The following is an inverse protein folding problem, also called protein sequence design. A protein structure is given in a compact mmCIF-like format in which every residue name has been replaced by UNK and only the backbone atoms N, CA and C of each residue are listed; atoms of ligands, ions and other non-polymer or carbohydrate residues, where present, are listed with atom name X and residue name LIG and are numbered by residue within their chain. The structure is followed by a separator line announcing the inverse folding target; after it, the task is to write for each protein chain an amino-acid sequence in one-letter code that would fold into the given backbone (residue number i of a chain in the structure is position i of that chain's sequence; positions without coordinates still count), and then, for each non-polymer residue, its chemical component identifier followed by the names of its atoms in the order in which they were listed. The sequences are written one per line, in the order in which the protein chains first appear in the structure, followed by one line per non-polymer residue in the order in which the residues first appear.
data_IF_323119949439
#
_entry.id   IF_323119949439
#
_cell.length_a   1.000
_cell.length_b   1.000
_cell.length_c   1.000
_cell.angle_alpha   90.00
_cell.angle_beta   90.00
_cell.angle_gamma   90.00
#
_symmetry.space_group_name_H-M   'P 1'
#
loop_
_entity.id
_entity.type
_entity.pdbx_description
1 polymer ?
#
# COMPACT_ATOMS: atom_id res chain seq x y z
N UNK A 1 -5.74 -20.58 28.30
CA UNK A 1 -5.21 -19.55 29.67
C UNK A 1 -4.44 -20.41 30.57
N UNK A 2 -3.42 -20.50 30.70
CA UNK A 2 -2.46 -21.17 31.00
C UNK A 2 -2.79 -21.03 32.69
N UNK A 3 -2.79 -21.34 34.18
CA UNK A 3 -2.41 -21.49 35.26
C UNK A 3 -2.47 -19.81 36.21
N UNK A 4 -1.48 -19.55 35.10
CA UNK A 4 -1.29 -17.73 35.30
C UNK A 4 -2.26 -16.99 34.72
N UNK A 5 -3.05 -16.93 34.64
CA UNK A 5 -4.05 -16.05 33.46
C UNK A 5 -3.61 -15.40 31.86
N UNK A 6 -2.44 -15.91 31.47
CA UNK A 6 -1.83 -15.72 30.39
C UNK A 6 -1.91 -17.04 29.27
N UNK A 7 -2.61 -16.42 28.40
CA UNK A 7 -2.54 -17.74 26.89
C UNK A 7 -1.00 -18.39 27.00
N UNK A 8 -1.38 -19.42 26.93
CA UNK A 8 -0.26 -20.40 26.36
C UNK A 8 0.27 -20.12 25.27
N UNK A 9 1.65 -19.90 25.02
CA UNK A 9 2.05 -19.08 23.98
C UNK A 9 2.67 -20.26 22.80
N UNK A 10 1.97 -21.87 23.04
CA UNK A 10 1.77 -22.67 22.39
C UNK A 10 0.00 -23.07 22.20
N UNK A 11 -1.15 -22.16 22.42
CA UNK A 11 -2.06 -22.24 21.98
C UNK A 11 -2.50 -21.81 20.51
N UNK A 12 -2.99 -22.73 20.12
CA UNK A 12 -3.70 -22.68 18.49
C UNK A 12 -5.12 -21.45 18.78
N UNK A 13 -4.84 -20.55 18.59
CA UNK A 13 -6.18 -19.77 18.34
C UNK A 13 -7.11 -19.94 17.82
N UNK A 14 -8.31 -20.31 17.14
CA UNK A 14 -9.05 -20.53 16.62
C UNK A 14 -9.29 -21.74 16.18
N UNK A 15 -11.15 -21.72 15.94
CA UNK A 15 -11.37 -22.85 15.60
C UNK A 15 -11.12 -23.78 14.32
N UNK A 16 -10.91 -25.43 14.65
CA UNK A 16 -11.09 -26.01 13.11
C UNK A 16 -12.06 -26.32 12.67
N UNK A 17 -12.63 -26.25 11.63
CA UNK A 17 -13.56 -26.52 10.73
C UNK A 17 -13.34 -27.60 9.19
N UNK A 18 -14.47 -28.62 9.46
CA UNK A 18 -14.38 -29.68 8.62
C UNK A 18 -14.87 -28.74 7.01
N UNK A 19 -14.18 -29.19 5.69
CA UNK A 19 -15.06 -28.54 4.45
C UNK A 19 -14.31 -29.16 3.21
N UNK A 20 -15.09 -29.89 2.72
CA UNK A 20 -14.89 -31.40 1.49
C UNK A 20 -13.92 -32.02 2.00
N UNK A 21 -13.87 -32.55 3.03
CA UNK A 21 -13.04 -33.77 4.01
C UNK A 21 -11.83 -33.09 4.15
N UNK A 22 -11.51 -31.48 4.31
CA UNK A 22 -10.28 -31.04 4.79
C UNK A 22 -9.93 -30.36 5.98
N UNK A 23 -9.48 -30.15 6.70
CA UNK A 23 -9.47 -29.27 8.03
C UNK A 23 -9.14 -28.41 7.96
N UNK A 24 -9.81 -27.07 8.04
CA UNK A 24 -9.31 -25.45 8.52
C UNK A 24 -9.40 -25.15 9.33
N UNK A 25 -8.21 -24.06 9.58
CA UNK A 25 -8.22 -23.62 10.66
C UNK A 25 -8.37 -22.08 10.90
N UNK A 26 -9.81 -21.84 10.93
CA UNK A 26 -10.16 -20.50 11.40
C UNK A 26 -9.75 -19.66 12.60
N UNK A 27 -9.20 -18.71 12.19
CA UNK A 27 -8.41 -17.33 13.26
C UNK A 27 -8.74 -16.39 13.18
N UNK A 28 -8.54 -15.59 13.78
CA UNK A 28 -8.92 -14.36 13.91
C UNK A 28 -7.28 -13.46 13.19
N UNK A 29 -7.80 -12.83 12.25
CA UNK A 29 -6.44 -11.97 11.95
C UNK A 29 -6.93 -10.02 11.94
N UNK A 30 -5.80 -9.38 12.40
CA UNK A 30 -5.60 -7.94 12.09
C UNK A 30 -5.36 -7.54 10.69
N UNK A 31 -6.54 -7.29 10.24
CA UNK A 31 -6.87 -6.56 9.11
C UNK A 31 -6.13 -4.85 9.11
N UNK A 32 -5.37 -4.48 9.62
CA UNK A 32 -5.39 -3.13 9.66
C UNK A 32 -3.99 -3.33 9.80
N UNK A 33 -3.28 -3.70 10.81
CA UNK A 33 -1.66 -4.46 10.60
C UNK A 33 -0.83 -5.26 9.38
N UNK A 34 -2.08 -5.85 8.62
CA UNK A 34 -2.02 -6.27 7.11
C UNK A 34 -1.86 -5.05 6.14
N UNK A 35 -1.89 -4.69 6.23
CA UNK A 35 -3.04 -3.57 5.27
C UNK A 35 -2.12 -2.36 5.26
N UNK A 36 -1.66 -1.51 6.33
CA UNK A 36 -1.14 -0.63 6.78
C UNK A 36 0.64 -1.27 7.47
N UNK A 37 1.32 -0.26 7.05
CA UNK A 37 2.36 -0.14 6.96
C UNK A 37 3.56 1.09 7.53
N UNK A 38 3.94 1.22 8.25
CA UNK A 38 5.02 3.00 7.68
C UNK A 38 5.69 3.03 6.84
N UNK A 39 5.33 4.28 5.82
CA UNK A 39 5.31 4.33 4.79
C UNK A 39 6.85 5.07 4.84
N UNK A 40 8.11 5.35 4.06
CA UNK A 40 9.23 6.11 4.31
C UNK A 40 9.17 6.79 2.90
N UNK A 41 9.39 8.18 3.67
CA UNK A 41 9.46 9.99 2.47
C UNK A 41 10.98 10.12 2.67
N UNK A 42 11.38 9.98 1.55
CA UNK A 42 12.75 10.49 0.95
C UNK A 42 12.48 11.33 -0.18
N UNK A 43 13.06 12.71 -0.25
CA UNK A 43 13.43 13.40 -0.95
C UNK A 43 15.00 14.48 -0.91
N UNK A 44 15.36 14.38 -2.26
CA UNK A 44 16.80 14.77 -2.16
C UNK A 44 16.91 16.40 -3.40
N UNK A 45 17.13 17.16 -3.20
CA UNK A 45 17.12 18.97 -3.96
C UNK A 45 18.72 19.19 -4.07
N UNK A 46 19.14 18.74 -5.12
CA UNK A 46 20.24 19.81 -5.78
C UNK A 46 20.04 20.94 -6.48
N UNK A 47 20.55 22.16 -6.54
CA UNK A 47 20.63 23.19 -6.93
C UNK A 47 22.02 23.90 -7.03
N UNK A 48 22.03 24.69 -8.31
CA UNK A 48 23.59 25.33 -8.54
C UNK A 48 22.70 26.71 -9.46
N UNK A 49 23.41 27.72 -8.51
CA UNK A 49 23.51 28.43 -9.21
C UNK A 49 25.11 29.56 -9.73
N UNK A 50 24.81 30.27 -10.54
CA UNK A 50 26.04 31.18 -10.71
C UNK A 50 25.70 32.42 -11.85
N UNK A 51 26.48 33.51 -11.55
CA UNK A 51 25.95 34.37 -12.28
C UNK A 51 27.27 35.40 -12.72
N UNK A 52 27.20 36.23 -13.59
CA UNK A 52 27.98 37.39 -13.48
C UNK A 52 27.34 38.50 -14.02
N UNK A 53 28.10 39.69 -14.02
CA UNK A 53 27.34 41.07 -14.23
C UNK A 53 26.11 40.97 -15.52
N UNK A 54 26.40 39.70 -16.47
CA UNK A 54 25.67 39.87 -17.74
C UNK A 54 24.93 38.64 -17.80
N UNK A 55 25.16 37.80 -16.58
CA UNK A 55 24.72 36.27 -17.02
C UNK A 55 24.12 35.80 -15.84
N UNK A 56 22.90 35.34 -15.94
CA UNK A 56 22.61 34.27 -14.62
C UNK A 56 21.81 32.81 -14.87
N UNK A 57 22.85 32.34 -14.10
CA UNK A 57 22.41 31.14 -14.06
C UNK A 57 21.80 30.14 -12.92
N UNK A 58 20.56 29.22 -13.55
CA UNK A 58 20.29 28.48 -12.08
C UNK A 58 19.63 26.98 -12.74
N UNK A 59 20.00 26.06 -12.10
CA UNK A 59 19.69 24.73 -12.61
C UNK A 59 19.45 24.08 -11.25
N UNK A 60 18.11 22.88 -11.33
CA UNK A 60 18.32 22.15 -10.03
C UNK A 60 17.56 20.63 -10.31
N UNK A 61 18.01 19.86 -9.20
CA UNK A 61 17.46 18.59 -9.87
C UNK A 61 16.86 17.91 -8.57
N UNK A 62 15.69 17.39 -8.56
CA UNK A 62 14.42 16.96 -7.20
C UNK A 62 13.97 15.76 -7.77
N UNK A 63 14.43 15.07 -6.84
CA UNK A 63 13.78 13.65 -6.69
C UNK A 63 13.10 13.02 -5.21
N UNK A 64 12.06 13.06 -5.09
CA UNK A 64 10.82 12.41 -4.18
C UNK A 64 10.49 10.79 -4.38
N UNK A 65 10.76 10.58 -3.36
CA UNK A 65 9.97 8.67 -3.28
C UNK A 65 9.17 8.90 -1.94
N UNK A 66 7.96 8.82 -1.97
CA UNK A 66 6.96 8.18 -1.21
C UNK A 66 6.33 7.12 -0.82
N UNK A 67 6.54 6.04 -0.03
CA UNK A 67 6.35 4.73 0.07
C UNK A 67 4.91 5.54 1.10
N UNK A 68 3.48 5.21 0.39
CA UNK A 68 2.68 5.47 1.32
C UNK A 68 1.97 4.43 2.13
N UNK A 69 1.57 4.07 3.30
CA UNK A 69 1.03 4.20 4.60
C UNK A 69 0.44 2.61 4.04
N UNK A 70 -0.55 2.33 3.11
CA UNK A 70 -0.83 1.11 2.45
C UNK A 70 -0.23 0.70 1.78
N UNK A 71 -0.19 -0.72 1.91
CA UNK A 71 0.61 -1.97 1.26
C UNK A 71 0.75 -1.37 -0.34
N UNK A 72 1.04 -1.69 -1.37
CA UNK A 72 1.44 -1.32 -2.41
C UNK A 72 1.02 -0.37 -2.85
N UNK A 73 1.33 1.38 -2.44
CA UNK A 73 1.18 2.18 -2.38
C UNK A 73 2.66 3.11 -2.69
N UNK A 74 2.93 3.75 -3.62
CA UNK A 74 3.86 4.90 -3.87
C UNK A 74 3.78 5.92 -4.60
N UNK A 75 4.73 6.71 -4.85
CA UNK A 75 4.66 7.97 -5.38
C UNK A 75 6.15 8.57 -5.69
N UNK A 76 6.96 8.65 -7.06
CA UNK A 76 8.04 8.24 -7.21
C UNK A 76 7.56 9.88 -8.03
N UNK A 77 8.74 10.99 -8.18
CA UNK A 77 8.72 12.14 -8.96
C UNK A 77 10.23 12.76 -9.16
N UNK A 78 10.44 12.96 -10.32
CA UNK A 78 12.07 13.28 -10.61
C UNK A 78 11.39 15.01 -11.40
N UNK A 79 12.01 16.06 -10.81
CA UNK A 79 12.06 17.07 -11.36
C UNK A 79 13.32 17.88 -11.78
N UNK A 80 13.59 18.44 -12.81
CA UNK A 80 14.37 19.09 -13.26
C UNK A 80 13.85 20.52 -14.07
N UNK A 81 15.04 21.48 -13.27
CA UNK A 81 14.35 23.35 -13.66
C UNK A 81 16.13 23.82 -14.29
N UNK A 82 15.51 24.27 -15.36
CA UNK A 82 16.88 25.45 -15.70
C UNK A 82 16.39 26.64 -16.24
N UNK A 83 16.97 27.63 -16.19
CA UNK A 83 17.12 29.05 -15.90
C UNK A 83 18.11 29.26 -16.01
N UNK A 84 18.32 30.24 -17.24
CA UNK A 84 19.31 30.81 -17.89
C UNK A 84 18.95 32.67 -18.43
N UNK A 85 19.54 32.93 -18.05
CA UNK A 85 19.57 34.75 -18.42
C UNK A 85 20.84 35.30 -18.87
N UNK A 86 21.17 36.15 -19.84
CA UNK A 86 22.13 36.76 -20.41
C UNK A 86 21.80 38.08 -21.26
N UNK A 87 23.01 38.58 -20.70
CA UNK A 87 22.49 40.27 -21.11
C UNK A 87 23.50 40.39 -22.64
N UNK A 88 22.87 40.25 -23.56
CA UNK A 88 23.47 40.22 -25.19
C UNK A 88 23.97 41.67 -25.45
N UNK A 89 23.32 42.65 -24.71
CA UNK A 89 23.84 44.12 -24.94
C UNK A 89 22.78 44.95 -24.23
N UNK A 90 22.92 46.23 -23.67
CA UNK A 90 22.67 47.12 -23.38
C UNK A 90 21.24 47.39 -23.62
N UNK A 91 20.32 46.96 -23.91
CA UNK A 91 19.02 46.52 -24.78
C UNK A 91 18.74 45.92 -24.80
N UNK A 92 19.50 44.69 -24.50
CA UNK A 92 18.93 43.12 -25.11
C UNK A 92 19.28 42.29 -24.09
N UNK A 93 18.31 41.93 -23.36
CA UNK A 93 18.59 40.28 -22.92
C UNK A 93 17.45 39.54 -23.53
N UNK A 94 18.31 38.14 -23.36
CA UNK A 94 17.44 37.02 -23.84
C UNK A 94 17.82 35.73 -22.58
N UNK A 95 16.46 35.10 -22.43
CA UNK A 95 16.43 34.39 -21.19
C UNK A 95 15.66 33.20 -21.21
N UNK A 96 15.87 31.97 -20.89
CA UNK A 96 14.92 30.53 -20.96
C UNK A 96 14.66 30.04 -19.71
N UNK A 97 13.74 29.53 -20.11
CA UNK A 97 13.65 28.58 -18.51
C UNK A 97 12.56 27.70 -19.16
N UNK A 98 13.36 26.81 -18.44
CA UNK A 98 12.76 25.42 -18.81
C UNK A 98 12.57 24.42 -17.34
N UNK A 99 11.64 23.52 -17.24
CA UNK A 99 10.80 22.75 -16.28
C UNK A 99 10.57 21.40 -16.61
N UNK A 100 11.04 20.40 -16.34
CA UNK A 100 10.67 18.95 -16.88
C UNK A 100 10.69 18.13 -15.54
N UNK A 101 9.28 17.49 -15.46
CA UNK A 101 8.68 16.69 -14.13
C UNK A 101 7.88 15.60 -15.22
N UNK A 102 9.09 14.54 -13.81
CA UNK A 102 8.41 12.84 -14.65
C UNK A 102 8.02 12.24 -12.86
N UNK A 103 6.80 11.93 -13.28
CA UNK A 103 6.20 10.95 -12.13
C UNK A 103 5.92 9.65 -12.26
N UNK A 104 5.57 8.89 -11.15
CA UNK A 104 5.27 7.50 -11.28
C UNK A 104 4.48 7.60 -9.70
N UNK A 105 3.07 7.16 -9.84
CA UNK A 105 2.30 6.76 -9.24
C UNK A 105 1.69 5.40 -8.96
N UNK A 106 1.83 4.58 -8.24
CA UNK A 106 1.04 3.99 -7.77
C UNK A 106 -0.23 4.15 -6.65
N UNK A 107 -1.36 3.98 -6.87
CA UNK A 107 -2.74 4.12 -5.73
C UNK A 107 -3.33 2.87 -6.06
N UNK A 108 -3.98 2.61 -4.76
CA UNK A 108 -5.09 1.93 -5.00
C UNK A 108 -6.34 2.79 -5.21
N UNK A 109 -6.98 1.85 -6.46
CA UNK A 109 -8.49 2.04 -6.60
C UNK A 109 -9.18 2.43 -5.39
N UNK A 110 -9.99 3.48 -5.28
CA UNK A 110 -10.62 3.73 -4.33
C UNK A 110 -11.94 3.93 -4.66
N UNK A 111 -12.76 3.11 -5.26
CA UNK A 111 -14.12 3.36 -5.78
C UNK A 111 -14.81 4.18 -4.72
N UNK A 112 -15.52 5.45 -4.89
CA UNK A 112 -16.30 6.23 -4.45
C UNK A 112 -17.54 5.52 -3.89
N UNK A 113 -18.12 4.19 -3.55
CA UNK A 113 -19.01 3.93 -3.31
C UNK A 113 -18.71 3.58 -1.75
N UNK A 114 -19.61 4.24 -0.75
CA UNK A 114 -18.67 3.85 0.54
C UNK A 114 -19.43 2.31 1.03
N UNK A 115 -20.07 1.78 -0.04
CA UNK A 115 -20.52 0.21 0.34
C UNK A 115 -19.54 -0.77 -0.71
N UNK A 116 -18.51 -0.45 -1.40
CA UNK A 116 -17.84 -1.14 -2.25
C UNK A 116 -16.82 -2.07 -1.77
N UNK A 117 -16.55 -3.08 -2.67
CA UNK A 117 -16.00 -4.27 -2.34
C UNK A 117 -14.41 -3.96 -2.62
N UNK A 118 -14.22 -2.55 -3.23
CA UNK A 118 -12.73 -1.79 -3.69
C UNK A 118 -11.82 -0.89 -2.93
N UNK A 119 -12.64 -0.45 -1.71
CA UNK A 119 -11.92 0.60 -0.95
C UNK A 119 -11.10 -0.19 0.59
N UNK A 120 -9.96 -0.43 0.16
CA UNK A 120 -8.97 -0.79 1.42
C UNK A 120 -9.60 -0.41 2.73
N UNK A 121 -9.39 0.84 2.96
CA UNK A 121 -9.98 1.54 4.46
C UNK A 121 -11.38 1.01 4.76
N UNK A 122 -12.27 0.80 3.98
CA UNK A 122 -13.82 0.39 4.46
C UNK A 122 -13.62 -0.85 4.47
N UNK A 123 -13.31 -1.84 3.99
CA UNK A 123 -13.10 -3.39 4.22
C UNK A 123 -12.54 -3.21 5.50
N UNK A 124 -10.80 -2.89 5.34
CA UNK A 124 -9.78 -2.88 6.52
C UNK A 124 -11.17 -2.47 8.27
N UNK A 125 -11.66 -1.44 8.38
CA UNK A 125 -12.08 -1.00 9.19
C UNK A 125 -13.73 -1.22 10.03
N UNK A 126 -14.29 -2.14 8.38
CA UNK A 126 -15.57 -2.55 8.88
C UNK A 126 -15.80 -3.68 9.00
N UNK A 127 -14.73 -4.64 8.42
CA UNK A 127 -15.05 -5.86 8.80
C UNK A 127 -14.42 -6.32 10.23
N UNK A 128 -15.46 -7.37 11.28
CA UNK A 128 -15.13 -7.43 12.38
C UNK A 128 -13.49 -8.15 12.35
N UNK A 129 -12.91 -7.91 13.36
CA UNK A 129 -11.54 -8.25 13.78
C UNK A 129 -11.73 -9.98 13.51
N UNK A 130 -12.88 -10.34 13.90
CA UNK A 130 -13.11 -12.32 14.62
C UNK A 130 -12.72 -12.81 13.23
N UNK A 131 -13.34 -12.09 11.90
CA UNK A 131 -13.18 -12.62 10.51
C UNK A 131 -11.62 -13.07 10.25
N UNK A 132 -11.27 -14.18 9.72
CA UNK A 132 -10.05 -14.31 9.02
C UNK A 132 -9.68 -13.70 7.50
N UNK A 133 -8.45 -12.73 7.46
CA UNK A 133 -7.97 -12.89 6.33
C UNK A 133 -7.68 -13.52 5.05
N UNK A 134 -6.88 -14.59 5.86
CA UNK A 134 -6.49 -16.00 4.85
C UNK A 134 -6.99 -17.16 4.98
N UNK A 135 -6.87 -17.83 4.41
CA UNK A 135 -7.43 -19.44 4.22
C UNK A 135 -6.23 -20.47 4.98
N UNK A 136 -6.35 -21.17 6.12
CA UNK A 136 -5.21 -21.76 6.39
C UNK A 136 -5.69 -23.41 6.30
N UNK A 137 -4.64 -23.90 6.35
CA UNK A 137 -5.04 -25.70 6.71
C UNK A 137 -5.28 -25.78 8.35
N UNK A 138 -5.42 -27.10 8.89
CA UNK A 138 -5.95 -27.23 10.03
C UNK A 138 -4.35 -27.57 10.77
N UNK A 139 -3.49 -27.04 10.72
CA UNK A 139 -1.83 -26.86 11.04
C UNK A 139 -1.86 -25.67 11.18
N UNK A 140 -2.57 -24.55 10.33
CA UNK A 140 -2.55 -22.97 10.81
C UNK A 140 -1.74 -22.29 10.21
N UNK A 141 -0.59 -22.75 8.54
CA UNK A 141 -0.19 -22.68 7.90
C UNK A 141 -1.05 -22.05 6.80
N UNK A 142 -0.93 -20.67 6.23
CA UNK A 142 -1.76 -20.12 4.85
C UNK A 142 -1.60 -20.39 3.73
N UNK A 143 -2.39 -21.29 3.53
CA UNK A 143 -2.72 -21.79 2.01
C UNK A 143 -1.97 -21.22 0.77
N UNK A 144 -1.33 -21.89 0.09
CA UNK A 144 -1.20 -21.51 -0.77
C UNK A 144 -1.89 -22.14 -2.13
N UNK A 145 -2.22 -21.34 -3.45
CA UNK A 145 -2.80 -21.88 -4.19
C UNK A 145 -1.86 -22.04 -5.53
N UNK A 146 -2.23 -22.40 -6.40
CA UNK A 146 -1.47 -23.19 -7.76
C UNK A 146 -0.52 -22.19 -8.25
N UNK A 147 -1.12 -20.91 -7.70
CA UNK A 147 0.13 -20.00 -8.56
C UNK A 147 1.09 -19.74 -7.82
N UNK A 148 0.95 -20.15 -6.61
CA UNK A 148 2.27 -19.64 -5.69
C UNK A 148 1.76 -18.38 -4.79
N UNK A 149 0.34 -18.04 -4.95
CA UNK A 149 -0.45 -16.97 -4.21
C UNK A 149 -0.90 -17.37 -3.06
N UNK A 150 -0.94 -16.96 -1.86
CA UNK A 150 -1.65 -16.77 -0.58
C UNK A 150 -3.25 -17.04 -0.81
N UNK A 151 -3.94 -17.59 -0.39
CA UNK A 151 -5.22 -17.67 -0.06
C UNK A 151 -5.86 -17.03 0.77
N UNK A 152 -6.86 -15.90 0.08
CA UNK A 152 -7.71 -14.85 0.66
C UNK A 152 -8.88 -15.13 1.40
N UNK A 153 -9.54 -15.34 2.52
CA UNK A 153 -11.12 -15.37 3.11
C UNK A 153 -11.93 -14.38 2.41
N UNK A 154 -12.67 -14.64 1.86
CA UNK A 154 -13.49 -13.28 1.11
C UNK A 154 -14.88 -13.17 1.62
N UNK A 155 -15.11 -14.10 3.04
CA UNK A 155 -16.10 -14.38 3.79
C UNK A 155 -17.43 -14.94 2.76
N UNK A 156 -17.54 -15.32 1.39
CA UNK A 156 -18.46 -16.21 0.83
C UNK A 156 -18.66 -18.09 1.66
N UNK A 157 -17.96 -18.01 2.15
CA UNK A 157 -18.08 -19.53 3.38
C UNK A 157 -17.42 -20.08 1.83
N UNK A 158 -16.64 -20.17 0.83
CA UNK A 158 -16.09 -21.25 -0.02
C UNK A 158 -14.36 -20.92 0.78
N UNK A 159 -14.18 -22.31 -0.66
CA UNK A 159 -12.87 -23.23 0.07
C UNK A 159 -11.97 -22.81 1.13
N UNK A 160 -13.33 -23.18 2.31
CA UNK A 160 -12.45 -23.75 3.80
C UNK A 160 -12.83 -22.07 5.06
N UNK A 161 -12.93 -21.10 4.06
CA UNK A 161 -13.26 -19.88 4.16
C UNK A 161 -15.16 -19.49 5.31
N UNK A 162 -15.27 -18.74 6.03
CA UNK A 162 -15.96 -18.39 6.83
C UNK A 162 -16.97 -17.08 5.85
N UNK A 163 -18.11 -17.98 6.10
CA UNK A 163 -18.97 -17.03 5.67
C UNK A 163 -19.63 -15.48 6.34
N UNK A 164 -19.51 -14.40 5.94
CA UNK A 164 -19.93 -13.22 6.29
C UNK A 164 -20.79 -12.52 5.89
N UNK A 165 -22.02 -11.91 6.86
CA UNK A 165 -23.25 -11.55 6.51
C UNK A 165 -23.51 -10.24 5.77
N UNK A 166 -21.77 -9.51 6.30
CA UNK A 166 -21.51 -8.04 5.71
C UNK A 166 -19.93 -7.97 4.47
N UNK A 167 -20.13 -7.16 3.69
CA UNK A 167 -18.62 -7.22 3.04
C UNK A 167 -18.34 -8.43 2.37
N UNK A 168 -19.48 -9.88 1.81
CA UNK A 168 -18.90 -11.03 1.61
C UNK A 168 -18.25 -10.45 0.31
N UNK A 169 -17.42 -11.67 -0.46
CA UNK A 169 -17.12 -11.26 -1.95
C UNK A 169 -15.89 -10.38 -1.56
N UNK A 170 -15.38 -9.72 -0.40
CA UNK A 170 -14.39 -8.57 -0.24
C UNK A 170 -12.94 -9.29 0.61
N UNK A 171 -11.89 -8.70 0.63
CA UNK A 171 -10.76 -8.91 1.12
C UNK A 171 -10.00 -7.72 1.29
N UNK A 172 -9.54 -7.49 2.04
CA UNK A 172 -8.72 -5.51 2.04
C UNK A 172 -7.13 -5.90 1.55
N UNK A 173 -6.47 -6.78 1.71
CA UNK A 173 -5.32 -7.54 1.04
C UNK A 173 -5.55 -7.28 -0.60
N UNK A 174 -6.31 -8.39 -1.17
CA UNK A 174 -6.69 -8.91 -2.53
C UNK A 174 -6.92 -7.42 -2.83
N UNK A 175 -7.52 -6.31 -2.39
CA UNK A 175 -7.67 -4.91 -3.00
C UNK A 175 -6.94 -4.01 -2.87
N UNK A 176 -5.73 -4.30 -2.65
CA UNK A 176 -4.28 -3.38 -2.51
C UNK A 176 -3.77 -4.36 -3.61
N UNK A 177 -3.98 -5.36 -4.33
CA UNK A 177 -3.05 -5.93 -5.58
C UNK A 177 -3.59 -5.44 -6.79
#
# INVERSE_FOLDING_TARGET
IGSNGKLNPNAVLGNIVEYGGQQYLIRPDKWLDEVYSHGLRQEYNVNVSAGTDKSSFYTSVSYLNNEGITVNSNYERLTGRLKADYQVKDWLKVGANMAYTYFNANSLSEDGSSASSGNVFAISTRIAPIYPMYIRDGEGNIMIDKNGYKMYDYGDGENGGLGRPFMSGSNAYSATM
#
